data_IF_950720468130
#
_entry.id   IF_950720468130
#
_cell.length_a   1.000
_cell.length_b   1.000
_cell.length_c   1.000
_cell.angle_alpha   90.00
_cell.angle_beta   90.00
_cell.angle_gamma   90.00
#
_symmetry.space_group_name_H-M   'P 1'
#
loop_
_entity.id
_entity.type
_entity.pdbx_description
1 polymer ?
#
# COMPACT_ATOMS: atom_id res chain seq x y z
N UNK A 1 -3.78 13.96 20.34
CA UNK A 1 -4.39 13.66 19.07
C UNK A 1 -3.75 14.04 17.72
N UNK A 2 -3.30 14.88 17.51
CA UNK A 2 -2.09 15.05 16.10
C UNK A 2 -1.23 13.88 15.86
N UNK A 3 -0.30 13.81 16.84
CA UNK A 3 0.49 12.97 16.30
C UNK A 3 -0.04 11.04 15.92
N UNK A 4 -1.72 10.71 16.89
CA UNK A 4 -2.19 9.82 16.84
C UNK A 4 -2.68 9.56 15.30
N UNK A 5 -3.37 10.42 14.63
CA UNK A 5 -3.85 10.95 13.37
C UNK A 5 -2.90 10.55 12.52
N UNK A 6 -1.47 11.04 12.52
CA UNK A 6 -0.93 11.11 11.49
C UNK A 6 -0.45 9.72 11.59
N UNK A 7 -0.57 9.34 12.69
CA UNK A 7 0.12 7.56 12.51
C UNK A 7 -1.13 6.98 11.97
N UNK A 8 -2.20 7.22 12.00
CA UNK A 8 -3.24 6.48 11.38
C UNK A 8 -3.37 6.79 9.86
N UNK A 9 -3.05 8.16 9.62
CA UNK A 9 -2.61 8.87 8.07
C UNK A 9 -2.06 7.55 7.60
N UNK A 10 -0.38 7.54 7.71
CA UNK A 10 0.61 6.94 7.83
C UNK A 10 -0.23 5.27 7.72
N UNK A 11 -0.53 4.92 8.47
CA UNK A 11 -0.74 3.42 8.51
C UNK A 11 -1.41 2.82 7.82
N UNK A 12 -2.75 3.90 7.45
CA UNK A 12 -3.84 3.24 5.71
C UNK A 12 -3.32 4.29 4.54
N UNK A 13 -2.43 4.97 4.23
CA UNK A 13 -1.89 6.03 3.31
C UNK A 13 -0.32 4.81 2.64
N UNK A 14 0.53 3.97 3.32
CA UNK A 14 1.01 3.63 2.95
C UNK A 14 0.68 2.09 2.61
N UNK A 15 -0.24 1.34 2.45
CA UNK A 15 -0.69 0.42 1.43
C UNK A 15 -1.11 0.31 0.46
N UNK A 16 -2.19 1.84 0.41
CA UNK A 16 -2.86 2.73 -0.63
C UNK A 16 -1.57 3.26 -1.73
N UNK A 17 -0.33 3.52 -1.32
CA UNK A 17 0.84 3.74 -2.12
C UNK A 17 1.55 2.75 -2.75
N UNK A 18 1.63 1.53 -2.01
CA UNK A 18 1.95 0.33 -2.33
C UNK A 18 1.34 -0.31 -3.56
N UNK A 19 -0.20 0.04 -3.48
CA UNK A 19 -1.12 -1.07 -4.27
C UNK A 19 -0.93 -0.21 -5.56
N UNK A 20 -0.49 1.34 -5.38
CA UNK A 20 -0.37 1.91 -6.52
C UNK A 20 0.60 1.44 -7.49
N UNK A 21 1.74 1.44 -6.90
CA UNK A 21 2.72 0.47 -7.71
C UNK A 21 2.81 -0.38 -8.00
N UNK A 22 2.01 -1.91 -7.32
CA UNK A 22 1.80 -2.78 -7.83
C UNK A 22 0.92 -2.67 -9.59
N UNK A 23 0.01 -1.94 -9.05
CA UNK A 23 -1.00 -1.64 -10.50
C UNK A 23 -0.04 -1.03 -11.68
N UNK A 24 0.81 0.17 -11.10
CA UNK A 24 1.50 0.70 -12.27
C UNK A 24 2.46 0.19 -12.90
N UNK A 25 3.22 -1.78 -12.05
CA UNK A 25 4.04 -2.00 -12.66
C UNK A 25 3.34 -3.27 -13.50
N UNK A 26 2.15 -4.09 -12.78
CA UNK A 26 1.30 -4.76 -14.18
C UNK A 26 1.07 -4.23 -15.41
N UNK A 27 0.73 -2.54 -15.03
CA UNK A 27 0.33 -1.92 -16.45
C UNK A 27 1.69 -1.53 -17.39
N UNK A 28 2.83 -1.44 -16.91
CA UNK A 28 4.07 -1.27 -17.28
C UNK A 28 3.99 -2.72 -18.38
N UNK A 29 4.25 -3.98 -17.66
CA UNK A 29 4.16 -5.27 -18.06
C UNK A 29 3.38 -5.59 -19.25
N UNK A 30 1.71 -4.85 -18.92
CA UNK A 30 0.93 -5.63 -20.48
C UNK A 30 1.08 -4.97 -21.57
N UNK A 31 1.97 -3.44 -21.38
CA UNK A 31 1.74 -2.83 -22.20
C UNK A 31 3.39 -3.68 -23.31
N UNK A 32 2.76 -3.46 -24.67
CA UNK A 32 3.05 -4.03 -25.40
C UNK A 32 4.75 -3.16 -26.18
N UNK A 33 5.14 -2.09 -25.68
CA UNK A 33 5.93 -0.81 -25.92
C UNK A 33 6.76 -0.57 -24.79
N UNK A 34 6.68 -1.40 -23.65
CA UNK A 34 7.50 -0.87 -22.25
C UNK A 34 7.30 0.60 -22.08
N UNK A 35 6.30 0.90 -22.62
CA UNK A 35 6.29 2.18 -22.02
C UNK A 35 5.93 3.45 -20.60
N UNK A 36 7.28 3.36 -19.87
CA UNK A 36 6.93 3.65 -18.89
C UNK A 36 6.01 5.07 -18.46
N UNK A 37 5.76 5.90 -19.52
CA UNK A 37 4.79 6.90 -19.57
C UNK A 37 3.03 5.90 -20.36
N UNK A 38 3.12 4.46 -19.82
CA UNK A 38 1.69 4.01 -20.08
C UNK A 38 0.83 4.59 -18.78
N UNK A 39 0.99 5.46 -17.94
CA UNK A 39 -0.02 6.38 -17.18
C UNK A 39 0.14 7.24 -17.87
N UNK A 40 -0.98 8.55 -18.29
CA UNK A 40 -1.26 9.60 -18.23
C UNK A 40 -0.54 10.83 -17.07
N UNK A 41 0.23 11.88 -17.21
CA UNK A 41 0.54 12.63 -15.99
C UNK A 41 -0.64 13.01 -15.15
N UNK A 42 -1.94 12.91 -16.03
CA UNK A 42 -3.52 13.27 -15.49
C UNK A 42 -3.48 12.17 -14.40
N UNK A 43 -3.71 10.84 -14.86
CA UNK A 43 -3.85 9.96 -13.83
C UNK A 43 -3.00 9.79 -12.56
N UNK A 44 -1.46 9.89 -13.06
CA UNK A 44 -0.86 10.14 -11.69
C UNK A 44 -1.06 10.66 -10.75
N UNK A 45 -1.49 12.65 -11.44
CA UNK A 45 -2.07 13.12 -10.30
C UNK A 45 -3.09 13.03 -9.95
N UNK A 46 -4.41 12.33 -10.33
CA UNK A 46 -5.52 11.63 -9.67
C UNK A 46 -5.48 10.39 -8.42
N UNK A 47 -4.29 9.38 -8.42
CA UNK A 47 -4.18 8.22 -8.04
C UNK A 47 -3.42 8.56 -6.99
N UNK A 48 -2.32 9.63 -6.72
CA UNK A 48 -1.38 10.63 -5.78
C UNK A 48 -2.74 11.53 -4.62
N UNK A 49 -3.17 12.14 -5.69
CA UNK A 49 -4.62 13.07 -4.61
C UNK A 49 -5.50 11.94 -3.68
N UNK A 50 -5.80 10.55 -4.36
CA UNK A 50 -6.60 9.67 -3.66
C UNK A 50 -6.16 8.97 -2.76
N UNK A 51 -4.32 8.95 -3.07
CA UNK A 51 -3.45 8.14 -1.79
C UNK A 51 -3.38 8.99 -0.51
N UNK A 52 -3.41 10.41 -1.23
CA UNK A 52 -3.43 11.21 0.17
C UNK A 52 -5.08 11.63 0.69
N UNK A 53 -5.98 11.71 0.18
CA UNK A 53 -7.03 12.02 0.57
C UNK A 53 -7.81 10.94 1.52
N UNK A 54 -7.69 9.60 0.52
CA UNK A 54 -8.64 8.60 1.72
C UNK A 54 -7.75 8.41 3.15
N UNK A 55 -6.63 8.39 2.45
CA UNK A 55 -6.76 8.20 4.78
C UNK A 55 -6.53 9.42 5.34
N UNK A 56 -6.59 11.06 4.93
CA UNK A 56 -7.30 11.97 5.13
C UNK A 56 -8.96 11.62 6.09
N UNK A 57 -9.52 11.42 5.20
CA UNK A 57 -10.92 10.75 5.31
C UNK A 57 -11.43 10.26 6.35
N UNK A 58 -10.81 8.95 6.16
CA UNK A 58 -10.82 7.87 7.46
C UNK A 58 -10.03 8.42 9.03
N UNK A 59 -9.48 9.42 8.86
CA UNK A 59 -9.00 9.91 10.14
C UNK A 59 -10.24 11.00 10.63
N UNK A 60 -11.19 11.34 9.83
CA UNK A 60 -12.14 12.09 10.16
C UNK A 60 -12.78 11.97 11.58
N UNK A 61 -13.00 10.34 11.74
CA UNK A 61 -13.89 10.10 12.79
C UNK A 61 -13.26 9.87 14.00
N UNK A 62 -11.93 9.62 13.75
CA UNK A 62 -10.91 9.44 15.13
C UNK A 62 -10.32 10.64 15.73
N UNK A 63 -10.49 11.89 14.72
CA UNK A 63 -10.35 13.13 15.54
C UNK A 63 -11.47 13.63 16.70
N UNK A 64 -12.59 13.29 16.58
CA UNK A 64 -14.14 13.43 17.53
C UNK A 64 -13.86 12.01 18.58
N UNK A 65 -12.98 11.72 18.76
CA UNK A 65 -13.26 10.88 20.08
C UNK A 65 -12.34 11.00 20.74
N UNK A 66 -12.81 11.34 22.00
CA UNK A 66 -12.23 11.43 23.56
C UNK A 66 -10.77 10.42 23.93
N UNK A 67 -9.92 10.61 25.07
CA UNK A 67 -8.65 9.62 25.39
C UNK A 67 -9.20 9.67 26.60
N UNK A 68 -8.71 8.22 26.74
CA UNK A 68 -8.63 7.75 28.29
C UNK A 68 -7.13 8.16 28.82
N UNK A 69 -7.65 9.10 29.89
CA UNK A 69 -6.00 9.39 30.55
C UNK A 69 -6.13 8.71 31.76
N UNK A 70 -4.86 7.89 32.25
CA UNK A 70 -4.51 6.98 32.79
C UNK A 70 -3.36 7.55 34.09
N UNK A 71 -3.51 7.85 35.10
CA UNK A 71 -1.98 8.11 36.20
C UNK A 71 -1.09 7.41 36.15
N UNK A 72 0.12 8.08 36.08
CA UNK A 72 1.42 7.32 35.99
C UNK A 72 2.22 8.26 36.07
N UNK A 73 2.88 7.52 37.84
CA UNK A 73 3.62 8.21 38.70
C UNK A 73 3.32 9.63 39.03
N UNK A 74 2.13 10.18 39.05
CA UNK A 74 1.36 11.32 39.92
C UNK A 74 1.45 12.17 38.22
N UNK A 75 1.42 11.59 37.53
CA UNK A 75 1.09 12.41 35.99
C UNK A 75 0.29 11.74 35.08
N UNK A 76 -1.05 12.82 34.43
CA UNK A 76 -1.89 11.96 33.59
C UNK A 76 -1.39 12.15 32.59
N UNK A 77 -1.49 10.71 32.30
CA UNK A 77 -0.43 10.45 30.67
C UNK A 77 -1.70 10.15 29.63
N UNK A 78 -1.61 10.25 28.68
CA UNK A 78 -2.85 10.04 27.64
C UNK A 78 -2.24 8.48 27.29
N UNK A 79 -2.90 7.22 27.27
CA UNK A 79 -2.78 6.17 27.04
C UNK A 79 -3.71 5.92 26.13
N UNK A 80 -5.10 5.65 25.82
CA UNK A 80 -6.14 5.30 24.37
C UNK A 80 -6.72 5.94 24.21
N UNK A 81 -7.29 5.95 23.12
CA UNK A 81 -8.85 6.16 22.78
C UNK A 81 -9.64 5.38 24.00
N UNK A 82 -10.59 5.69 24.06
CA UNK A 82 -12.45 5.92 24.32
C UNK A 82 -12.08 4.43 23.61
N UNK A 83 -12.72 3.51 24.24
CA UNK A 83 -13.34 2.01 23.47
C UNK A 83 -13.68 1.98 22.42
N UNK A 84 -14.83 2.90 22.29
CA UNK A 84 -15.41 3.03 20.50
C UNK A 84 -14.55 3.40 19.54
N UNK A 85 -13.60 4.59 19.81
CA UNK A 85 -12.11 4.97 19.00
C UNK A 85 -11.47 3.68 18.53
N UNK A 86 -11.19 2.91 19.32
CA UNK A 86 -10.30 1.87 19.50
C UNK A 86 -10.72 1.15 18.47
N UNK A 87 -11.93 0.44 18.42
CA UNK A 87 -13.08 -0.58 17.90
C UNK A 87 -13.02 0.00 16.12
N UNK A 88 -13.10 1.20 16.62
CA UNK A 88 -13.37 1.84 14.60
C UNK A 88 -12.15 1.81 14.34
N UNK A 89 -11.28 2.49 14.96
CA UNK A 89 -9.65 2.46 14.52
C UNK A 89 -9.17 1.11 13.70
N UNK A 90 -9.38 0.11 14.76
CA UNK A 90 -8.58 -1.13 14.45
C UNK A 90 -9.27 -1.68 13.25
N UNK A 91 -11.10 -1.73 13.43
CA UNK A 91 -11.87 -1.85 12.33
C UNK A 91 -11.13 -1.57 10.68
N UNK A 92 -11.01 -0.12 10.94
CA UNK A 92 -10.59 0.75 9.68
C UNK A 92 -8.97 -0.16 9.16
N UNK A 93 -8.22 -0.21 10.25
CA UNK A 93 -6.93 -0.13 9.58
C UNK A 93 -6.90 -1.78 9.31
N UNK A 94 -7.61 -2.70 9.79
CA UNK A 94 -7.42 -4.20 9.35
C UNK A 94 -8.27 -4.24 8.24
N UNK A 95 -9.58 -3.79 7.92
CA UNK A 95 -10.16 -3.53 6.53
C UNK A 95 -9.12 -3.36 5.42
N UNK A 96 -8.55 -2.11 5.94
CA UNK A 96 -7.45 -1.73 4.55
C UNK A 96 -6.33 -2.36 4.33
N UNK A 97 -5.95 -3.10 5.38
CA UNK A 97 -4.73 -4.25 5.57
C UNK A 97 -5.19 -5.67 4.70
N UNK A 98 -6.44 -6.01 4.47
CA UNK A 98 -7.42 -7.07 4.26
C UNK A 98 -7.35 -6.79 2.51
N UNK A 99 -7.93 -5.07 1.99
CA UNK A 99 -7.72 -5.14 1.03
C UNK A 99 -6.76 -5.30 0.56
N UNK A 100 -5.81 -4.23 1.05
CA UNK A 100 -4.42 -4.65 0.14
C UNK A 100 -3.86 -6.02 -0.39
N UNK A 101 -3.43 -6.80 0.74
CA UNK A 101 -3.39 -7.85 0.85
C UNK A 101 -4.23 -8.92 -0.49
N UNK A 102 -5.31 -8.73 -0.57
CA UNK A 102 -5.82 -9.31 -1.64
C UNK A 102 -5.81 -8.54 -2.57
N UNK A 103 -5.75 -7.23 -2.77
CA UNK A 103 -5.60 -6.73 -4.22
C UNK A 103 -3.98 -6.86 -4.71
N UNK A 104 -2.44 -6.71 -3.62
CA UNK A 104 -1.18 -7.06 -3.58
C UNK A 104 -1.05 -8.55 -4.29
N UNK A 105 -1.89 -9.05 -3.52
CA UNK A 105 -1.76 -11.10 -4.10
C UNK A 105 -2.45 -11.24 -5.88
N UNK A 106 -3.44 -10.41 -5.95
CA UNK A 106 -4.17 -10.45 -7.95
C UNK A 106 -2.89 -9.66 -8.79
N UNK A 107 -2.71 -8.62 -8.40
CA UNK A 107 -1.66 -7.94 -9.44
C UNK A 107 -0.72 -8.43 -9.03
N UNK A 108 0.48 -9.24 -8.08
CA UNK A 108 1.76 -10.06 -8.01
C UNK A 108 1.14 -11.27 -9.26
N UNK A 109 0.68 -11.78 -8.61
CA UNK A 109 0.02 -13.25 -10.03
C UNK A 109 -0.03 -12.91 -11.50
N UNK A 110 -0.64 -11.64 -11.58
CA UNK A 110 -0.74 -10.84 -12.78
C UNK A 110 0.35 -10.57 -13.31
N UNK A 111 1.16 -10.05 -12.31
CA UNK A 111 2.56 -9.58 -13.14
C UNK A 111 3.82 -10.49 -13.16
N UNK A 112 3.32 -11.78 -12.45
CA UNK A 112 4.55 -12.95 -12.32
C UNK A 112 3.99 -13.98 -14.04
N UNK A 113 2.83 -13.81 -13.91
CA UNK A 113 2.66 -14.31 -15.37
C UNK A 113 2.87 -13.11 -16.62
N UNK A 114 2.89 -11.92 -16.46
CA UNK A 114 2.88 -11.09 -17.52
C UNK A 114 4.87 -10.98 -17.87
N UNK A 115 5.34 -11.28 -16.99
CA UNK A 115 7.05 -11.40 -16.70
C UNK A 115 7.54 -12.46 -17.17
N UNK A 116 6.77 -14.01 -17.24
CA UNK A 116 6.82 -15.36 -17.73
C UNK A 116 6.79 -15.09 -18.86
N UNK A 117 5.72 -14.58 -19.48
CA UNK A 117 4.82 -14.36 -20.80
C UNK A 117 6.11 -13.54 -21.66
N UNK A 118 6.73 -12.70 -21.01
CA UNK A 118 7.89 -11.51 -21.69
C UNK A 118 9.27 -12.29 -21.72
N UNK A 119 9.34 -13.21 -20.93
CA UNK A 119 10.93 -13.89 -20.74
C UNK A 119 11.19 -14.95 -22.01
N UNK A 120 9.87 -15.25 -22.86
CA UNK A 120 9.88 -15.92 -23.63
C UNK A 120 9.97 -15.61 -25.13
N UNK A 121 9.13 -14.34 -25.28
CA UNK A 121 9.67 -12.95 -26.00
C UNK A 121 10.66 -12.57 -26.47
N UNK A 122 11.50 -11.87 -25.08
CA UNK A 122 12.58 -11.35 -25.61
C UNK A 122 13.86 -12.05 -25.74
N UNK A 123 13.54 -13.22 -26.42
CA UNK A 123 14.66 -14.10 -26.65
C UNK A 123 15.94 -13.03 -27.52
N UNK A 124 15.21 -12.14 -28.80
CA UNK A 124 16.01 -11.41 -29.31
C UNK A 124 16.52 -10.37 -29.36
N UNK A 125 16.74 -9.52 -28.07
CA UNK A 125 17.37 -8.14 -27.69
C UNK A 125 17.92 -8.22 -27.01
N UNK A 126 19.23 -7.60 -26.88
CA UNK A 126 20.15 -7.20 -25.48
C UNK A 126 19.29 -6.13 -24.60
N UNK A 127 18.71 -4.97 -25.21
CA UNK A 127 18.33 -3.77 -23.93
C UNK A 127 17.29 -4.10 -23.51
N UNK A 128 16.29 -5.23 -24.33
CA UNK A 128 14.64 -6.02 -23.85
C UNK A 128 15.16 -6.71 -22.70
N UNK A 129 16.56 -7.05 -22.65
CA UNK A 129 16.58 -8.29 -21.48
C UNK A 129 16.89 -7.73 -20.31
N UNK A 130 18.16 -5.98 -20.44
CA UNK A 130 18.35 -5.81 -19.22
C UNK A 130 16.69 -4.76 -18.57
N UNK A 131 15.86 -4.78 -19.18
CA UNK A 131 14.60 -4.38 -18.97
C UNK A 131 14.17 -5.24 -18.05
N UNK A 132 13.99 -6.89 -18.54
CA UNK A 132 13.46 -7.63 -18.06
C UNK A 132 14.09 -8.31 -16.75
N UNK A 133 15.65 -8.09 -16.73
CA UNK A 133 16.49 -8.45 -14.87
C UNK A 133 15.91 -7.07 -14.05
N UNK A 134 15.81 -5.72 -14.54
CA UNK A 134 15.59 -4.96 -13.52
C UNK A 134 13.75 -5.08 -13.25
N UNK A 135 13.08 -5.38 -14.38
CA UNK A 135 11.80 -5.65 -13.44
C UNK A 135 11.73 -6.71 -12.57
N UNK A 136 12.76 -7.91 -13.06
CA UNK A 136 11.94 -9.30 -12.07
C UNK A 136 12.84 -8.39 -10.63
N UNK A 137 13.91 -8.26 -10.83
CA UNK A 137 14.71 -7.19 -9.55
C UNK A 137 13.42 -6.53 -8.65
N UNK A 138 13.19 -5.89 -9.39
CA UNK A 138 11.63 -5.19 -8.44
C UNK A 138 10.59 -5.76 -8.10
N UNK A 139 10.36 -7.17 -8.90
CA UNK A 139 9.17 -8.09 -8.55
C UNK A 139 9.45 -8.58 -7.35
N UNK A 140 10.69 -9.08 -7.10
CA UNK A 140 10.92 -9.71 -6.11
C UNK A 140 10.86 -9.15 -4.63
N UNK A 141 11.67 -7.61 -4.87
CA UNK A 141 11.15 -6.64 -3.66
C UNK A 141 9.94 -6.07 -3.67
N UNK A 142 8.84 -6.56 -4.46
CA UNK A 142 7.37 -5.81 -4.05
C UNK A 142 6.78 -7.21 -3.29
N UNK A 143 6.80 -8.28 -4.32
CA UNK A 143 6.15 -10.07 -3.64
C UNK A 143 6.92 -9.63 -1.77
N UNK A 144 7.99 -9.32 -1.56
CA UNK A 144 8.46 -9.86 -0.17
C UNK A 144 8.42 -8.35 0.27
N UNK A 145 7.99 -7.34 0.05
CA UNK A 145 6.99 -6.67 0.69
C UNK A 145 5.64 -6.72 0.61
N UNK A 146 5.07 -7.32 0.19
CA UNK A 146 3.59 -7.81 0.21
C UNK A 146 3.65 -8.95 1.00
N UNK A 147 4.61 -9.91 1.22
CA UNK A 147 4.46 -11.12 2.50
C UNK A 147 4.94 -10.57 3.98
N UNK A 148 5.62 -9.73 3.80
CA UNK A 148 6.16 -8.68 5.05
C UNK A 148 4.68 -8.47 6.21
N UNK A 149 3.81 -7.98 4.66
CA UNK A 149 2.56 -7.08 5.36
C UNK A 149 1.49 -7.86 5.62
N UNK A 150 1.57 -9.49 4.79
CA UNK A 150 0.78 -10.15 4.85
C UNK A 150 0.85 -10.86 6.60
N UNK A 151 2.66 -11.02 6.68
CA UNK A 151 2.41 -11.84 8.29
C UNK A 151 2.27 -10.74 9.26
N UNK A 152 2.55 -9.22 9.20
CA UNK A 152 1.64 -8.46 9.89
C UNK A 152 0.90 -8.26 10.13
N UNK A 153 -0.37 -8.71 9.03
CA UNK A 153 -1.68 -8.59 9.40
C UNK A 153 -2.23 -9.73 10.05
N UNK A 154 -1.82 -10.70 9.92
CA UNK A 154 -1.61 -12.23 11.09
C UNK A 154 -1.33 -11.99 12.47
N UNK A 155 -0.10 -11.06 12.26
CA UNK A 155 0.01 -10.87 14.09
C UNK A 155 -0.85 -9.34 14.53
N UNK A 156 -1.73 -8.91 14.13
CA UNK A 156 -2.16 -7.67 14.46
C UNK A 156 -3.79 -7.88 14.78
#
# INVERSE_FOLDING_TARGET
>A
KKCQVLNHIGAVGSPIGKLIIAVHRYSVLTSTKYAENAWTRRCIRRLVFFQFLLPLISSIPIAFYDYIYTMRDGVSVVYAFTDPGILTQKAITTSSYLIYIVCSGVFTMMTSRALVRMSIVVADGTTRQQILRQQKSMFIIVSLCAVSHFIKALHQ
#
